data_IF_335820137489
#
_entry.id   IF_335820137489
#
_cell.length_a   1.000
_cell.length_b   1.000
_cell.length_c   1.000
_cell.angle_alpha   90.00
_cell.angle_beta   90.00
_cell.angle_gamma   90.00
#
_symmetry.space_group_name_H-M   'P 1'
#
loop_
_entity.id
_entity.type
_entity.pdbx_description
1 polymer ?
#
# COMPACT_ATOMS: atom_id res chain seq x y z
N UNK A 1 5.55 -19.08 16.88
CA UNK A 1 5.94 -17.77 16.19
C UNK A 1 5.11 -16.24 15.64
N UNK A 2 3.95 -16.13 16.22
CA UNK A 2 3.03 -15.40 16.43
C UNK A 2 3.69 -14.24 16.90
N UNK A 3 4.33 -13.57 17.85
CA UNK A 3 4.72 -12.61 18.70
C UNK A 3 5.78 -11.67 17.32
N UNK A 4 6.99 -12.70 17.54
CA UNK A 4 7.77 -11.93 16.68
C UNK A 4 7.19 -11.41 15.50
N UNK A 5 6.61 -12.29 14.98
CA UNK A 5 5.70 -12.12 13.35
C UNK A 5 4.95 -10.49 13.66
N UNK A 6 4.45 -10.30 14.49
CA UNK A 6 3.32 -9.31 15.00
C UNK A 6 4.46 -8.15 14.96
N UNK A 7 5.70 -7.89 16.09
CA UNK A 7 6.66 -7.35 15.95
C UNK A 7 7.31 -6.62 15.07
N UNK A 8 7.49 -7.50 13.85
CA UNK A 8 8.18 -7.30 12.71
C UNK A 8 7.33 -6.67 12.17
N UNK A 9 6.15 -7.22 11.43
CA UNK A 9 5.23 -6.77 10.89
C UNK A 9 4.99 -5.38 10.96
N UNK A 10 4.25 -5.27 12.35
CA UNK A 10 3.91 -3.83 12.52
C UNK A 10 4.43 -2.72 12.44
N UNK A 11 5.96 -2.63 13.28
CA UNK A 11 7.02 -2.31 13.18
C UNK A 11 7.22 -1.55 11.75
N UNK A 12 7.47 -3.05 10.60
CA UNK A 12 7.70 -2.70 9.80
C UNK A 12 7.04 -1.74 8.63
N UNK A 13 5.35 -1.62 8.87
CA UNK A 13 4.58 -1.77 8.03
C UNK A 13 4.41 0.06 8.88
N UNK A 14 4.72 0.14 9.93
CA UNK A 14 4.84 1.52 10.66
C UNK A 14 5.74 2.79 10.03
N UNK A 15 6.89 2.08 9.65
CA UNK A 15 7.77 2.49 9.35
C UNK A 15 8.19 2.95 7.92
N UNK A 16 7.62 2.05 7.51
CA UNK A 16 7.69 1.95 5.69
C UNK A 16 6.73 3.55 5.32
N UNK A 17 5.11 3.31 6.26
CA UNK A 17 4.60 3.97 5.63
C UNK A 17 4.73 5.11 6.15
N UNK A 18 5.67 5.55 7.32
CA UNK A 18 6.11 7.09 7.73
C UNK A 18 6.88 7.64 7.01
N UNK A 19 7.97 6.74 6.73
CA UNK A 19 9.00 6.62 5.56
C UNK A 19 8.88 7.87 4.70
N UNK A 20 7.57 6.78 4.00
CA UNK A 20 6.92 7.71 2.26
C UNK A 20 6.53 8.54 2.59
N UNK A 21 5.64 8.81 3.67
CA UNK A 21 5.02 10.06 3.66
C UNK A 21 6.25 11.36 4.06
N UNK A 22 6.98 11.01 5.11
CA UNK A 22 7.96 12.07 4.98
C UNK A 22 9.36 12.30 3.69
N UNK A 23 9.45 11.01 3.53
CA UNK A 23 10.58 11.62 2.14
C UNK A 23 9.49 12.78 1.06
N UNK A 24 7.94 12.74 0.95
CA UNK A 24 7.43 12.48 -0.63
C UNK A 24 6.69 14.19 0.52
N UNK A 25 7.26 14.67 1.54
CA UNK A 25 6.65 16.21 2.01
C UNK A 25 8.36 17.16 2.07
N UNK A 26 9.18 16.56 1.97
CA UNK A 26 10.62 17.14 1.48
C UNK A 26 10.81 17.74 0.65
N UNK A 27 12.22 18.44 1.19
CA UNK A 27 12.47 19.56 -0.07
C UNK A 27 13.22 18.65 -1.46
N UNK A 28 13.01 19.18 -2.72
CA UNK A 28 13.65 18.36 -3.86
C UNK A 28 14.93 17.99 -3.90
N UNK A 29 16.15 18.34 -3.19
CA UNK A 29 17.23 17.37 -2.98
C UNK A 29 17.05 16.24 -1.96
N UNK A 30 16.58 16.43 -0.55
CA UNK A 30 16.75 15.01 0.04
C UNK A 30 15.19 14.12 -0.68
N UNK A 31 14.32 14.84 -1.47
CA UNK A 31 13.71 13.38 -1.97
C UNK A 31 14.93 12.78 -3.21
N UNK A 32 15.39 13.35 -3.80
CA UNK A 32 16.22 12.75 -4.62
C UNK A 32 17.28 11.85 -3.76
N UNK A 33 18.12 12.28 -2.35
CA UNK A 33 18.85 11.38 -1.99
C UNK A 33 18.18 10.56 -1.48
N UNK A 34 17.16 10.71 -0.80
CA UNK A 34 16.29 9.88 -0.19
C UNK A 34 15.64 8.60 -1.26
N UNK A 35 15.25 9.34 -1.95
CA UNK A 35 14.98 8.35 -3.34
C UNK A 35 15.67 6.99 -4.05
N UNK A 36 17.07 8.09 -4.03
CA UNK A 36 18.18 7.29 -4.77
C UNK A 36 18.49 6.32 -3.78
N UNK A 37 18.81 6.68 -2.11
CA UNK A 37 19.34 5.15 -1.02
C UNK A 37 18.21 4.13 -1.20
N UNK A 38 16.99 4.61 -1.18
CA UNK A 38 15.62 3.83 -1.28
C UNK A 38 16.09 2.59 -2.71
N UNK A 39 16.17 3.05 -3.64
CA UNK A 39 16.47 2.61 -5.00
C UNK A 39 18.02 1.66 -5.13
N UNK A 40 18.78 1.66 -3.91
CA UNK A 40 19.66 0.84 -3.82
C UNK A 40 19.63 -0.18 -2.71
N UNK A 41 18.88 0.50 -1.70
CA UNK A 41 18.12 -0.33 -0.99
C UNK A 41 16.97 -2.25 -1.88
N UNK A 42 16.22 -1.12 -3.04
CA UNK A 42 15.76 -1.85 -3.28
C UNK A 42 16.62 -3.14 -4.22
N UNK A 43 17.61 -2.49 -4.62
CA UNK A 43 18.39 -3.16 -5.79
C UNK A 43 19.28 -4.43 -5.28
N UNK A 44 19.90 -4.08 -3.92
CA UNK A 44 19.93 -5.02 -2.64
C UNK A 44 18.93 -6.26 -2.60
N UNK A 45 17.51 -5.89 -2.41
CA UNK A 45 16.40 -6.64 -1.56
C UNK A 45 16.38 -7.20 -2.58
N UNK A 46 16.24 -6.93 -4.21
CA UNK A 46 16.62 -8.43 -5.82
C UNK A 46 17.67 -9.51 -5.57
N UNK A 47 18.55 -8.63 -5.50
CA UNK A 47 20.01 -9.61 -5.30
C UNK A 47 19.69 -10.82 -4.20
N UNK A 48 19.28 -10.29 -2.75
CA UNK A 48 19.15 -11.19 -2.04
C UNK A 48 17.57 -12.39 -1.82
N UNK A 49 16.88 -11.58 -2.56
CA UNK A 49 15.75 -12.48 -2.70
C UNK A 49 16.11 -14.09 -3.26
N UNK A 50 16.80 -14.67 -4.14
CA UNK A 50 17.50 -15.79 -4.28
C UNK A 50 17.57 -16.44 -3.07
N UNK A 51 18.74 -15.86 -2.27
CA UNK A 51 19.17 -16.45 -0.50
C UNK A 51 18.05 -17.01 0.45
N UNK A 52 17.19 -15.78 0.19
CA UNK A 52 16.31 -15.97 1.33
C UNK A 52 14.73 -17.35 0.72
N UNK A 53 14.66 -17.65 -0.42
CA UNK A 53 13.59 -18.61 -0.70
C UNK A 53 14.06 -19.43 -1.15
N UNK A 54 15.29 -20.02 -0.94
CA UNK A 54 16.04 -21.29 -1.16
C UNK A 54 16.56 -21.90 0.16
N UNK A 55 16.17 -20.94 1.32
CA UNK A 55 16.72 -21.22 2.79
C UNK A 55 15.80 -21.74 3.47
N UNK A 56 15.62 -22.90 4.38
CA UNK A 56 14.64 -23.39 5.56
C UNK A 56 14.55 -22.57 6.66
N UNK A 57 15.50 -21.43 7.02
CA UNK A 57 15.93 -20.90 8.41
C UNK A 57 14.35 -20.11 8.47
N UNK A 58 13.94 -19.89 9.69
CA UNK A 58 13.42 -19.02 10.31
C UNK A 58 13.10 -17.63 10.03
N UNK A 59 14.68 -17.19 9.95
CA UNK A 59 15.27 -15.97 9.97
C UNK A 59 15.68 -15.69 8.46
N UNK A 60 15.52 -16.02 7.36
CA UNK A 60 15.30 -16.03 5.23
C UNK A 60 13.39 -15.96 5.66
N UNK A 61 12.43 -16.12 6.46
CA UNK A 61 11.66 -16.04 6.16
C UNK A 61 11.07 -14.56 6.90
N UNK A 62 11.59 -14.13 8.10
CA UNK A 62 11.66 -12.30 8.26
C UNK A 62 12.74 -11.58 7.32
N UNK A 63 13.34 -12.26 6.89
CA UNK A 63 14.02 -11.15 5.75
C UNK A 63 13.58 -11.11 4.74
N UNK A 64 12.65 -12.33 3.79
CA UNK A 64 12.20 -11.93 3.13
C UNK A 64 10.83 -11.29 2.78
N UNK A 65 10.24 -11.34 4.15
CA UNK A 65 9.19 -10.15 4.46
C UNK A 65 10.08 -9.03 4.02
N UNK A 66 10.70 -8.73 4.62
CA UNK A 66 11.36 -7.10 4.63
C UNK A 66 11.89 -6.76 3.39
N UNK A 67 12.37 -8.16 2.27
CA UNK A 67 13.05 -7.66 1.06
C UNK A 67 11.40 -6.83 0.47
N UNK A 68 10.30 -7.84 0.69
CA UNK A 68 9.49 -7.35 0.05
C UNK A 68 8.47 -5.97 0.22
N UNK A 69 8.84 -6.06 1.49
CA UNK A 69 8.56 -4.58 1.56
C UNK A 69 9.25 -3.52 1.51
N UNK A 70 10.59 -3.15 0.92
CA UNK A 70 11.89 -2.50 0.64
C UNK A 70 11.40 -2.38 -1.16
N UNK A 71 10.89 -3.56 -1.76
CA UNK A 71 10.90 -3.84 -3.32
C UNK A 71 9.08 -3.00 -3.52
N UNK A 72 8.46 -3.39 -2.25
CA UNK A 72 7.17 -2.65 -2.66
C UNK A 72 7.63 -1.06 -2.11
N UNK A 73 7.99 -0.92 -0.75
CA UNK A 73 7.84 0.95 -0.87
C UNK A 73 8.96 1.72 -1.88
N UNK A 74 10.17 1.10 -2.60
CA UNK A 74 10.57 1.77 -3.69
C UNK A 74 9.59 1.83 -4.78
N UNK A 75 8.85 1.04 -5.51
CA UNK A 75 7.47 0.85 -5.75
C UNK A 75 6.62 2.24 -5.98
N UNK A 76 6.14 2.19 -4.43
CA UNK A 76 5.30 2.85 -4.06
C UNK A 76 5.81 4.48 -3.89
N UNK A 77 7.47 5.01 -3.63
CA UNK A 77 7.50 5.73 -3.48
C UNK A 77 7.67 6.69 -4.83
N UNK A 78 8.27 5.07 -5.90
CA UNK A 78 8.11 6.19 -7.25
C UNK A 78 6.98 6.57 -7.68
N UNK A 79 5.85 6.02 -7.33
CA UNK A 79 4.71 6.48 -8.03
C UNK A 79 4.52 7.93 -7.33
N UNK A 80 4.66 7.66 -5.78
CA UNK A 80 3.97 9.13 -5.08
C UNK A 80 5.19 10.32 -5.52
N UNK A 81 6.43 10.10 -6.27
CA UNK A 81 7.05 11.23 -6.88
C UNK A 81 6.46 11.25 -8.41
N UNK A 82 5.90 10.55 -8.69
CA UNK A 82 5.91 10.50 -10.16
C UNK A 82 6.54 10.67 -11.39
N UNK A 83 7.67 9.32 -10.80
CA UNK A 83 8.71 8.90 -11.63
C UNK A 83 8.18 7.87 -12.59
N UNK A 84 7.24 7.04 -12.01
CA UNK A 84 6.26 5.94 -12.56
C UNK A 84 5.32 6.27 -12.23
N UNK A 85 4.43 7.23 -12.70
CA UNK A 85 2.94 7.44 -12.83
C UNK A 85 2.27 7.10 -14.68
N UNK A 86 1.32 6.83 -14.56
CA UNK A 86 1.07 7.09 -16.08
C UNK A 86 0.70 8.48 -17.15
N UNK A 87 0.68 7.66 -17.94
CA UNK A 87 0.76 9.11 -19.22
C UNK A 87 -0.50 10.21 -19.30
N UNK A 88 -1.72 9.87 -18.09
CA UNK A 88 -2.67 11.02 -18.29
C UNK A 88 -2.21 11.59 -16.92
N UNK A 89 -2.34 12.85 -17.24
CA UNK A 89 -2.18 14.26 -15.93
C UNK A 89 -3.32 15.03 -16.24
N UNK A 90 -4.36 14.88 -17.19
CA UNK A 90 -5.89 15.71 -17.14
C UNK A 90 -6.58 15.72 -16.11
N UNK A 91 -7.17 16.58 -15.71
CA UNK A 91 -8.38 16.31 -14.67
C UNK A 91 -9.24 16.20 -15.45
N UNK A 92 -9.88 15.51 -14.87
CA UNK A 92 -11.43 14.22 -15.15
C UNK A 92 -12.30 15.53 -15.49
N UNK A 93 -13.17 15.09 -16.75
CA UNK A 93 -13.74 15.87 -17.19
C UNK A 93 -15.13 15.78 -16.52
N UNK A 94 -15.90 16.91 -15.73
CA UNK A 94 -17.33 16.48 -15.23
C UNK A 94 -18.49 16.19 -15.78
N UNK A 95 -18.65 15.63 -16.89
CA UNK A 95 -19.51 15.38 -17.61
C UNK A 95 -18.89 13.78 -18.17
N UNK A 96 -17.81 13.30 -17.74
CA UNK A 96 -17.27 12.41 -17.93
C UNK A 96 -18.26 10.89 -17.12
N UNK A 97 -18.69 9.85 -18.42
CA UNK A 97 -19.26 8.81 -17.85
C UNK A 97 -18.30 7.72 -16.94
N UNK A 98 -19.09 6.96 -15.88
CA UNK A 98 -18.32 6.40 -15.12
C UNK A 98 -17.18 5.32 -15.91
N UNK A 99 -17.22 4.82 -16.87
CA UNK A 99 -16.47 4.15 -17.77
C UNK A 99 -15.37 5.14 -18.05
N UNK A 100 -15.36 6.53 -18.75
CA UNK A 100 -14.33 7.14 -19.01
C UNK A 100 -13.72 7.55 -18.03
N UNK A 101 -14.45 7.84 -16.59
CA UNK A 101 -13.66 7.93 -15.24
C UNK A 101 -12.53 6.96 -14.74
N UNK A 102 -13.08 5.62 -15.32
CA UNK A 102 -12.25 4.58 -14.99
C UNK A 102 -10.90 4.39 -15.52
N UNK A 103 -11.00 4.80 -16.83
CA UNK A 103 -10.31 4.56 -18.04
C UNK A 103 -9.22 5.43 -17.86
N UNK A 104 -10.01 7.19 -17.23
CA UNK A 104 -8.65 7.58 -17.17
C UNK A 104 -8.07 7.94 -16.14
N UNK A 105 -8.76 7.01 -14.78
CA UNK A 105 -7.99 7.12 -13.69
C UNK A 105 -6.63 6.07 -13.59
N UNK A 106 -7.34 4.13 -14.14
CA UNK A 106 -6.17 3.70 -14.47
C UNK A 106 -5.31 4.67 -15.31
N UNK A 107 -5.39 4.98 -16.69
CA UNK A 107 -4.50 5.53 -17.15
C UNK A 107 -3.45 6.66 -16.58
N UNK A 108 -4.40 6.95 -15.40
CA UNK A 108 -2.58 7.55 -14.37
C UNK A 108 -1.82 6.83 -13.45
N UNK A 109 -1.84 5.98 -13.74
CA UNK A 109 -1.18 5.05 -13.02
C UNK A 109 -1.10 3.29 -13.32
N UNK A 110 -1.22 3.52 -14.94
CA UNK A 110 -0.63 1.93 -15.32
C UNK A 110 0.89 1.54 -15.83
N UNK A 111 1.57 2.41 -15.82
CA UNK A 111 3.27 2.43 -15.60
C UNK A 111 3.46 1.84 -14.29
N UNK A 112 2.95 2.44 -12.81
CA UNK A 112 3.14 1.98 -11.49
C UNK A 112 2.84 0.59 -11.42
N UNK A 113 1.59 0.31 -12.11
CA UNK A 113 0.65 -1.40 -12.20
C UNK A 113 1.48 -2.59 -12.93
N UNK A 114 1.93 -1.65 -13.88
CA UNK A 114 2.90 -2.81 -15.22
C UNK A 114 3.80 -3.25 -14.17
N UNK A 115 4.80 -2.33 -13.73
CA UNK A 115 6.04 -2.90 -12.47
C UNK A 115 6.12 -3.41 -11.57
N UNK A 116 4.50 -2.88 -11.04
CA UNK A 116 4.56 -3.80 -9.72
C UNK A 116 3.55 -5.38 -10.37
N UNK A 117 2.94 -5.81 -11.49
CA UNK A 117 2.95 -6.76 -12.08
C UNK A 117 4.27 -8.07 -12.52
N UNK A 118 5.15 -7.14 -13.29
CA UNK A 118 6.23 -7.24 -13.50
C UNK A 118 7.29 -8.02 -12.23
N UNK A 119 7.34 -7.06 -11.12
CA UNK A 119 7.57 -7.86 -9.77
C UNK A 119 7.31 -8.58 -9.52
N UNK A 120 5.80 -8.64 -8.99
CA UNK A 120 5.01 -10.09 -8.25
C UNK A 120 5.12 -11.16 -9.52
N UNK A 121 5.21 -11.42 -10.50
CA UNK A 121 5.45 -12.40 -11.28
C UNK A 121 6.45 -12.90 -11.32
N UNK A 122 8.19 -12.01 -11.25
CA UNK A 122 9.15 -12.08 -11.20
C UNK A 122 9.64 -13.12 -9.98
N UNK A 123 8.78 -12.67 -8.83
CA UNK A 123 8.90 -13.37 -7.49
C UNK A 123 8.41 -14.19 -7.22
N UNK A 124 7.37 -14.54 -8.14
CA UNK A 124 6.67 -15.97 -8.09
C UNK A 124 7.30 -16.81 -8.81
N UNK A 125 7.86 -16.55 -10.25
CA UNK A 125 9.00 -17.41 -11.22
C UNK A 125 10.20 -17.68 -9.73
N UNK A 126 10.69 -17.19 -8.63
CA UNK A 126 11.76 -16.97 -8.32
C UNK A 126 11.43 -17.98 -6.90
N UNK A 127 9.77 -17.91 -6.42
CA UNK A 127 9.60 -18.71 -5.42
C UNK A 127 8.86 -20.18 -5.93
N UNK A 128 8.66 -20.18 -7.69
CA UNK A 128 8.16 -21.51 -8.07
C UNK A 128 8.88 -23.18 -7.11
N UNK A 129 8.46 -23.96 -6.58
CA UNK A 129 9.29 -25.16 -6.22
C UNK A 129 10.30 -24.53 -4.84
N UNK A 130 10.13 -23.34 -4.20
CA UNK A 130 11.24 -23.29 -3.27
C UNK A 130 10.24 -23.09 -2.00
N UNK A 131 11.15 -23.34 -0.67
CA UNK A 131 11.06 -23.68 0.55
C UNK A 131 10.07 -22.39 1.33
N UNK A 132 11.02 -21.46 1.03
CA UNK A 132 10.46 -20.12 1.80
C UNK A 132 9.76 -19.11 0.63
N UNK A 133 8.57 -19.14 -0.11
CA UNK A 133 7.67 -17.97 -0.68
C UNK A 133 7.61 -16.67 -0.41
N UNK A 134 8.31 -16.57 1.01
CA UNK A 134 7.83 -15.18 1.90
C UNK A 134 7.59 -13.99 1.40
N UNK A 135 8.73 -13.38 0.33
CA UNK A 135 9.11 -12.18 -0.15
C UNK A 135 7.66 -12.14 -1.18
N UNK A 136 7.60 -13.23 -1.99
CA UNK A 136 6.28 -13.16 -2.89
C UNK A 136 4.82 -12.89 -2.44
N UNK A 137 4.68 -13.65 -1.50
CA UNK A 137 3.28 -13.45 -0.78
C UNK A 137 3.18 -12.04 -0.01
N UNK A 138 3.70 -11.28 0.40
CA UNK A 138 4.18 -10.06 1.33
C UNK A 138 3.94 -9.51 0.06
N UNK A 139 4.55 -9.22 -1.22
CA UNK A 139 4.26 -8.21 -2.27
C UNK A 139 2.98 -8.30 -2.55
N UNK A 140 2.54 -10.02 -3.12
CA UNK A 140 1.21 -9.96 -3.89
C UNK A 140 -0.14 -9.51 -2.73
N UNK A 141 0.16 -9.68 -1.34
CA UNK A 141 -0.66 -9.16 -0.63
C UNK A 141 -0.79 -7.80 -0.54
N UNK A 142 0.48 -6.10 -0.25
CA UNK A 142 0.47 -5.28 -0.82
C UNK A 142 -0.19 -5.08 -2.13
N UNK A 143 0.04 -5.98 -3.21
CA UNK A 143 -0.63 -5.18 -4.34
C UNK A 143 -2.16 -5.62 -4.71
N UNK A 144 -2.71 -6.90 -4.03
CA UNK A 144 -3.67 -6.92 -3.93
C UNK A 144 -4.49 -5.62 -3.24
N UNK A 145 -4.08 -5.37 -1.65
CA UNK A 145 -4.87 -4.70 -1.06
C UNK A 145 -4.96 -3.35 -1.68
N UNK A 146 -3.60 -3.07 -2.00
CA UNK A 146 -3.97 -1.32 -3.03
C UNK A 146 -4.60 -1.49 -4.16
N UNK A 147 -4.95 -2.38 -5.10
CA UNK A 147 -5.99 -2.36 -5.91
C UNK A 147 -7.55 -2.70 -5.16
N UNK A 148 -7.58 -2.98 -4.02
CA UNK A 148 -8.82 -3.22 -3.33
C UNK A 148 -9.22 -2.03 -2.79
N UNK A 149 -8.04 -0.74 -2.33
CA UNK A 149 -8.31 0.27 -2.24
C UNK A 149 -8.56 1.16 -3.23
N UNK A 150 -7.79 1.30 -3.97
CA UNK A 150 -7.89 1.94 -5.71
C UNK A 150 -9.48 1.54 -5.88
N UNK A 151 -10.19 0.41 -5.51
CA UNK A 151 -11.06 0.10 -6.53
C UNK A 151 -12.29 0.69 -5.47
N UNK A 152 -12.12 0.58 -4.21
CA UNK A 152 -13.16 1.31 -3.24
C UNK A 152 -13.09 2.50 -3.47
N UNK A 153 -11.84 3.38 -3.41
CA UNK A 153 -11.68 4.73 -3.18
C UNK A 153 -12.56 5.28 -4.92
N UNK A 154 -12.37 4.78 -5.59
CA UNK A 154 -13.51 4.75 -7.31
C UNK A 154 -14.78 4.56 -7.35
N UNK A 155 -15.39 3.49 -6.60
CA UNK A 155 -16.59 3.22 -6.81
C UNK A 155 -17.45 4.13 -5.37
N UNK A 156 -16.58 4.41 -4.43
CA UNK A 156 -16.83 5.67 -3.59
C UNK A 156 -16.88 5.23 -2.11
N UNK A 157 -16.21 5.88 -1.50
CA UNK A 157 -15.87 5.82 0.11
C UNK A 157 -16.57 7.07 0.92
N UNK A 158 -16.47 6.88 2.01
CA UNK A 158 -17.20 7.93 2.75
C UNK A 158 -15.90 8.88 3.56
N UNK A 159 -14.98 8.26 4.02
CA UNK A 159 -13.59 9.00 4.38
C UNK A 159 -12.12 8.63 3.56
N UNK A 160 -12.02 9.64 2.57
CA UNK A 160 -10.89 10.18 1.95
C UNK A 160 -10.34 11.18 2.45
N UNK A 161 -8.83 11.05 3.21
CA UNK A 161 -8.17 12.65 3.25
C UNK A 161 -7.45 13.38 2.22
N UNK A 162 -7.80 13.80 1.95
CA UNK A 162 -7.19 14.43 0.49
C UNK A 162 -5.94 14.82 0.71
N UNK A 163 -5.66 15.35 1.85
CA UNK A 163 -4.23 16.03 2.66
C UNK A 163 -2.94 14.96 2.34
N UNK A 164 -3.48 13.72 2.17
CA UNK A 164 -2.10 12.53 1.29
C UNK A 164 -2.09 12.69 0.36
N UNK A 165 -2.28 13.19 -0.18
CA UNK A 165 -1.72 13.53 -1.51
C UNK A 165 -0.86 15.13 -1.83
N UNK A 166 0.30 14.63 -2.58
CA UNK A 166 1.22 15.65 -2.67
C UNK A 166 0.48 16.45 -3.98
N UNK A 167 0.92 17.86 -3.89
CA UNK A 167 -0.01 18.83 -4.41
C UNK A 167 0.35 18.37 -6.18
N UNK A 168 1.08 17.88 -6.15
CA UNK A 168 0.71 17.57 -7.95
C UNK A 168 0.05 16.17 -7.97
N UNK A 169 -0.41 15.41 -7.36
CA UNK A 169 -1.47 14.45 -7.91
C UNK A 169 -2.78 15.00 -6.91
N UNK A 170 -3.38 15.99 -6.61
CA UNK A 170 -4.76 16.20 -6.68
C UNK A 170 -5.64 16.44 -7.75
N UNK A 171 -4.91 16.40 -8.68
CA UNK A 171 -5.77 16.01 -9.94
C UNK A 171 -6.36 14.50 -10.14
N UNK A 172 -6.12 13.66 -9.30
CA UNK A 172 -6.63 12.31 -8.76
C UNK A 172 -7.94 12.12 -8.26
N UNK A 173 -8.17 13.34 -7.08
CA UNK A 173 -9.33 13.75 -6.20
C UNK A 173 -10.62 14.00 -7.05
N UNK A 174 -10.27 14.18 -8.75
CA UNK A 174 -10.98 14.31 -9.05
C UNK A 174 -12.02 13.76 -9.97
N UNK A 175 -11.50 12.15 -9.94
CA UNK A 175 -11.73 11.10 -10.36
C UNK A 175 -12.67 10.36 -9.75
N UNK A 176 -12.62 10.59 -7.91
CA UNK A 176 -12.79 10.16 -6.73
C UNK A 176 -13.87 10.52 -7.05
N UNK A 177 -15.21 9.67 -5.91
CA UNK A 177 -15.91 9.56 -5.34
C UNK A 177 -15.98 9.84 -3.91
N UNK A 178 -16.41 11.15 -3.46
CA UNK A 178 -16.56 10.87 -1.93
C UNK A 178 -17.73 10.72 -1.13
N UNK A 179 -18.89 10.95 -2.09
CA UNK A 179 -20.25 11.13 -1.48
C UNK A 179 -20.98 10.05 -0.87
N UNK A 180 -21.00 8.58 -1.31
CA UNK A 180 -21.45 7.78 -0.97
C UNK A 180 -20.68 6.11 -0.05
N UNK A 181 -21.37 5.49 0.54
CA UNK A 181 -20.43 4.38 0.67
C UNK A 181 -21.29 3.26 -0.72
N UNK A 182 -20.25 2.21 -0.95
CA UNK A 182 -20.24 1.88 -1.60
C UNK A 182 -20.42 0.17 -1.06
N UNK A 183 -21.71 -1.00 -1.35
CA UNK A 183 -21.59 -1.78 -0.93
C UNK A 183 -20.28 -3.29 -1.07
N UNK A 184 -19.29 -2.74 -2.28
CA UNK A 184 -18.07 -3.38 -2.02
C UNK A 184 -17.29 -2.74 -0.93
N UNK A 185 -17.41 -2.04 -0.52
CA UNK A 185 -16.44 -1.78 0.64
C UNK A 185 -16.51 -2.57 1.84
N UNK A 186 -17.70 -3.10 2.10
CA UNK A 186 -17.85 -3.82 3.97
C UNK A 186 -17.54 -5.12 2.85
N UNK A 187 -17.98 -5.94 1.80
CA UNK A 187 -18.13 -7.00 1.16
C UNK A 187 -16.60 -7.04 1.54
N UNK A 188 -15.35 -6.52 0.55
CA UNK A 188 -13.71 -6.59 0.37
C UNK A 188 -13.61 -6.57 1.77
N UNK A 189 -14.01 -5.77 2.56
CA UNK A 189 -13.32 -5.76 3.92
C UNK A 189 -13.61 -7.29 4.95
N UNK A 190 -14.30 -7.56 4.54
CA UNK A 190 -15.27 -9.24 5.08
C UNK A 190 -14.08 -10.16 4.63
N UNK A 191 -13.73 -10.18 3.64
CA UNK A 191 -13.02 -10.95 2.94
C UNK A 191 -11.38 -10.64 3.22
N UNK A 192 -11.19 -10.05 3.45
CA UNK A 192 -9.57 -9.19 3.81
C UNK A 192 -9.64 -10.16 5.19
N UNK A 193 -10.71 -10.01 6.02
CA UNK A 193 -10.55 -10.46 7.50
C UNK A 193 -10.88 -12.31 7.24
N UNK A 194 -11.54 -12.49 6.47
CA UNK A 194 -11.75 -13.71 6.52
C UNK A 194 -10.08 -14.40 5.88
N UNK A 195 -9.32 -13.85 4.55
CA UNK A 195 -8.55 -14.37 4.26
C UNK A 195 -7.10 -14.07 5.84
N UNK A 196 -7.37 -13.10 6.40
CA UNK A 196 -6.44 -12.84 7.59
C UNK A 196 -6.83 -13.85 8.69
N UNK A 197 -7.92 -14.61 9.12
CA UNK A 197 -8.18 -15.50 9.82
C UNK A 197 -7.61 -17.13 9.16
N UNK A 198 -8.30 -17.18 8.01
CA UNK A 198 -7.08 -18.71 7.21
C UNK A 198 -5.89 -18.71 6.83
N UNK A 199 -5.23 -17.59 6.79
CA UNK A 199 -3.38 -17.41 7.15
C UNK A 199 -3.60 -17.37 8.33
N UNK A 200 -4.15 -16.88 9.56
CA UNK A 200 -3.45 -17.47 11.12
C UNK A 200 -4.02 -18.98 11.67
N UNK A 201 -4.83 -19.90 10.91
CA UNK A 201 -5.26 -21.03 10.76
C UNK A 201 -3.93 -22.06 10.07
N UNK A 202 -3.85 -21.13 9.09
CA UNK A 202 -2.67 -22.10 8.24
C UNK A 202 -1.04 -21.62 9.06
N UNK A 203 -1.33 -20.91 9.88
CA UNK A 203 -0.06 -20.81 10.32
C UNK A 203 -0.01 -21.62 11.86
N UNK A 204 -1.03 -21.50 12.29
CA UNK A 204 -0.98 -22.56 13.24
C UNK A 204 -0.78 -24.31 13.08
N UNK A 205 -1.11 -24.58 11.78
CA UNK A 205 -1.33 -25.80 11.40
C UNK A 205 0.07 -26.55 10.69
N UNK A 206 1.20 -25.18 10.10
CA UNK A 206 2.21 -25.49 9.64
C UNK A 206 3.15 -25.82 10.46
N UNK A 207 3.82 -26.94 10.02
CA UNK A 207 4.46 -27.72 10.97
C UNK A 207 6.09 -27.75 10.85
N UNK A 208 6.63 -26.75 9.53
CA UNK A 208 7.89 -26.13 9.76
C UNK A 208 7.53 -24.71 10.35
N UNK A 209 8.63 -24.61 11.30
CA UNK A 209 9.10 -23.48 12.18
C UNK A 209 9.08 -22.22 11.03
N UNK A 210 9.61 -21.86 9.60
CA UNK A 210 9.73 -21.08 8.76
C UNK A 210 8.32 -20.22 8.50
N UNK A 211 7.71 -21.69 7.89
CA UNK A 211 6.38 -21.46 7.37
C UNK A 211 5.55 -21.13 8.05
N UNK A 212 5.56 -21.40 9.36
CA UNK A 212 4.70 -20.78 10.17
C UNK A 212 4.97 -19.11 10.75
N UNK A 213 6.59 -18.91 10.49
CA UNK A 213 6.73 -17.20 10.52
C UNK A 213 6.31 -16.87 9.52
N UNK A 214 6.98 -17.30 8.17
CA UNK A 214 5.65 -16.71 6.92
C UNK A 214 4.84 -16.85 6.89
N UNK A 215 3.86 -17.41 7.68
CA UNK A 215 2.35 -16.73 7.68
C UNK A 215 1.82 -16.24 8.15
N UNK A 216 2.48 -16.46 9.43
CA UNK A 216 2.00 -15.20 10.36
C UNK A 216 2.24 -13.64 10.79
N UNK A 217 3.60 -13.54 9.63
CA UNK A 217 3.95 -12.30 8.88
C UNK A 217 2.98 -11.48 7.76
N UNK A 218 2.91 -12.39 7.41
CA UNK A 218 1.55 -12.56 6.08
C UNK A 218 0.06 -11.98 6.36
N UNK A 219 -0.24 -12.87 7.49
CA UNK A 219 -1.66 -12.69 8.13
C UNK A 219 -1.59 -11.64 9.14
N UNK A 220 -0.55 -11.09 9.51
CA UNK A 220 -0.40 -9.67 10.39
C UNK A 220 -0.48 -8.65 9.37
N UNK A 221 0.42 -8.70 8.19
CA UNK A 221 0.14 -7.74 7.18
C UNK A 221 -1.21 -7.70 6.46
N UNK A 222 -2.08 -8.33 6.14
CA UNK A 222 -3.02 -8.61 5.64
C UNK A 222 -4.05 -8.27 6.61
N UNK A 223 -4.46 -8.26 7.96
CA UNK A 223 -4.64 -7.98 8.94
C UNK A 223 -4.57 -6.26 9.09
N UNK A 224 -3.16 -5.81 9.06
CA UNK A 224 -3.17 -4.17 9.01
C UNK A 224 -3.80 -3.64 7.61
N UNK A 225 -3.62 -4.37 6.32
CA UNK A 225 -4.35 -4.03 5.28
C UNK A 225 -5.67 -3.76 5.21
N UNK A 226 -6.74 -4.90 6.15
CA UNK A 226 -8.00 -4.88 6.12
C UNK A 226 -8.13 -3.81 7.18
N UNK A 227 -7.20 -3.37 8.48
CA UNK A 227 -7.75 -2.28 9.39
C UNK A 227 -7.88 -0.94 8.51
N UNK A 228 -7.11 -1.13 7.46
CA UNK A 228 -6.80 0.26 6.64
C UNK A 228 -7.93 0.51 5.89
N UNK A 229 -8.97 -0.74 5.29
CA UNK A 229 -10.07 -0.70 4.48
C UNK A 229 -10.76 -0.17 5.75
N UNK A 230 -11.20 -0.58 7.11
CA UNK A 230 -11.76 0.09 8.11
C UNK A 230 -11.67 1.49 7.97
N UNK A 231 -10.29 2.13 7.90
CA UNK A 231 -10.46 3.17 7.86
C UNK A 231 -10.96 4.14 6.90
N UNK A 232 -11.09 3.70 5.81
CA UNK A 232 -11.92 4.06 4.48
C UNK A 232 -13.24 4.09 4.47
N UNK A 233 -14.04 3.13 5.66
CA UNK A 233 -15.42 3.12 5.75
C UNK A 233 -15.62 4.12 6.95
N UNK A 234 -14.89 4.27 7.81
CA UNK A 234 -15.41 5.28 9.33
C UNK A 234 -14.51 6.21 9.27
N UNK A 235 -14.99 7.33 8.92
CA UNK A 235 -14.11 9.01 9.40
C UNK A 235 -13.42 8.79 10.38
N UNK A 236 -12.06 8.49 10.47
CA UNK A 236 -11.11 8.33 11.71
C UNK A 236 -10.12 9.66 11.13
N UNK A 237 -9.89 10.09 12.22
CA UNK A 237 -8.86 11.13 11.68
C UNK A 237 -6.97 10.22 11.91
N UNK A 238 -7.11 9.65 10.90
CA UNK A 238 -5.95 8.60 10.58
C UNK A 238 -4.34 9.53 10.33
N UNK A 239 -4.57 10.70 10.10
CA UNK A 239 -3.76 11.83 10.13
C UNK A 239 -3.26 12.32 11.49
N UNK A 240 -4.00 11.87 12.67
CA UNK A 240 -3.67 11.77 14.17
C UNK A 240 -2.62 10.98 14.30
N UNK A 241 -2.33 9.68 13.48
CA UNK A 241 -1.33 8.53 13.77
C UNK A 241 -0.20 9.31 13.29
N UNK A 242 -0.29 10.00 12.09
CA UNK A 242 0.78 10.10 11.66
C UNK A 242 1.63 12.00 11.73
N UNK A 243 1.17 12.29 12.70
CA UNK A 243 0.91 13.81 13.29
C UNK A 243 2.68 14.35 13.56
N UNK A 244 2.97 13.73 13.28
CA UNK A 244 4.41 13.12 13.40
C UNK A 244 5.61 13.39 12.31
N UNK A 245 4.90 12.93 11.21
CA UNK A 245 5.68 12.86 10.00
C UNK A 245 5.15 13.56 9.19
N UNK A 246 3.89 14.80 9.53
CA UNK A 246 3.36 15.88 8.27
C UNK A 246 4.68 16.90 8.93
N UNK A 247 5.06 18.06 8.14
CA UNK A 247 5.47 19.19 8.60
C UNK A 247 4.11 19.99 8.59
N UNK A 248 4.71 21.17 9.79
CA UNK A 248 3.42 21.70 10.13
C UNK A 248 2.72 22.89 9.04
N UNK A 249 1.68 22.28 8.49
CA UNK A 249 0.68 22.73 7.60
C UNK A 249 -0.34 23.48 8.54
N UNK A 250 -0.54 24.81 7.68
CA UNK A 250 -1.61 26.00 9.07
C UNK A 250 -2.95 25.14 8.22
N UNK A 251 -3.79 24.73 9.59
CA UNK A 251 -4.96 24.07 8.87
C UNK A 251 -5.60 25.41 8.04
N UNK A 252 -5.75 25.30 7.10
CA UNK A 252 -7.18 25.46 6.11
C UNK A 252 -7.90 25.91 6.86
N UNK A 253 -8.69 26.70 7.18
CA UNK A 253 -10.28 27.22 8.11
C UNK A 253 -11.03 26.23 7.20
N UNK A 254 -12.11 25.32 7.62
CA UNK A 254 -13.12 24.53 7.27
C UNK A 254 -14.02 26.00 6.31
N UNK A 255 -14.15 26.34 4.99
CA UNK A 255 -15.32 26.79 4.75
C UNK A 255 -16.43 26.63 4.90
N UNK A 256 -17.05 26.91 5.78
CA UNK A 256 -18.29 26.77 6.42
C UNK A 256 -19.24 27.36 5.14
N UNK A 257 -20.00 26.61 4.41
CA UNK A 257 -20.78 27.07 3.16
C UNK A 257 -21.63 27.96 4.00
N UNK A 258 -21.25 29.46 3.95
CA UNK A 258 -22.57 30.59 4.39
C UNK A 258 -23.22 30.39 2.72
N UNK A 259 -24.57 29.38 3.77
CA UNK A 259 -25.90 29.79 2.95
C UNK A 259 -25.99 30.92 2.90
N UNK A 260 -25.94 31.93 1.61
CA UNK A 260 -26.79 33.04 1.74
C UNK A 260 -28.45 33.07 2.00
N UNK A 261 -28.74 33.14 2.86
CA UNK A 261 -30.22 33.72 3.43
C UNK A 261 -30.41 35.37 3.37
N UNK A 262 -30.65 35.37 2.10
CA UNK A 262 -31.14 36.63 1.73
C UNK A 262 -32.36 36.65 0.27
#
# INVERSE_FOLDING_TARGET
MLFPALVIAVSSWWLLTGLALLLVHQSHDRVRLGFLALSILALVAWALVPFTVSSSEPLAAALGFILGLLIWGWLEVSYLLGYVNGPNHEVCDKNATMWQRFKGGVATTIYHEVCVLLSVGLLAVMSLGQVNPTAFYTLTVLWLMRWSAKLNLFLGVRSFNDRWLPDHLHYLASYLKTDRLNPFLPLSTLIGFYATYSLFGSASAAAEITQQLSLNLIATLMLLASIEHLFLMFPLNDAALWSWARENVTPLRAVRDDKDDL
#
